data_IF_867161646313
#
_entry.id   IF_867161646313
#
_cell.length_a   1.000
_cell.length_b   1.000
_cell.length_c   1.000
_cell.angle_alpha   90.00
_cell.angle_beta   90.00
_cell.angle_gamma   90.00
#
_symmetry.space_group_name_H-M   'P 1'
#
loop_
_entity.id
_entity.type
_entity.pdbx_description
1 polymer ?
#
# COMPACT_ATOMS: atom_id res chain seq x y z
N UNK A 1 -18.94 16.85 -4.98
CA UNK A 1 -18.78 15.92 -5.22
C UNK A 1 -18.18 15.39 -6.60
N UNK A 2 -17.56 16.74 -7.71
CA UNK A 2 -16.65 16.48 -8.44
C UNK A 2 -15.07 16.81 -7.50
N UNK A 3 -14.69 17.65 -6.39
CA UNK A 3 -13.62 17.67 -6.13
C UNK A 3 -12.86 16.61 -5.55
N UNK A 4 -14.29 15.81 -4.64
CA UNK A 4 -13.30 14.66 -4.48
C UNK A 4 -12.78 13.47 -5.12
N UNK A 5 -13.90 13.34 -6.39
CA UNK A 5 -13.48 12.34 -7.13
C UNK A 5 -11.86 13.16 -8.25
N UNK A 6 -11.70 14.04 -8.48
CA UNK A 6 -10.01 14.99 -8.69
C UNK A 6 -9.28 14.59 -7.61
N UNK A 7 -9.53 14.79 -6.44
CA UNK A 7 -8.85 14.03 -4.93
C UNK A 7 -8.42 12.48 -5.14
N UNK A 8 -9.68 11.21 -4.98
CA UNK A 8 -9.24 10.13 -5.08
C UNK A 8 -8.26 10.05 -6.96
N UNK A 9 -8.66 10.99 -7.54
CA UNK A 9 -7.76 10.48 -9.24
C UNK A 9 -6.42 10.51 -8.81
N UNK A 10 -5.87 12.09 -7.97
CA UNK A 10 -4.68 11.90 -7.83
C UNK A 10 -4.28 11.62 -6.93
N UNK A 11 -4.85 10.82 -6.08
CA UNK A 11 -3.94 9.95 -5.12
C UNK A 11 -3.92 8.32 -5.62
N UNK A 12 -4.60 8.42 -6.77
CA UNK A 12 -4.35 6.81 -7.64
C UNK A 12 -3.41 7.22 -8.46
N UNK A 13 -3.00 8.36 -9.14
CA UNK A 13 -1.65 8.88 -10.36
C UNK A 13 -0.61 8.27 -8.98
N UNK A 14 -0.93 9.14 -8.06
CA UNK A 14 0.38 9.28 -6.42
C UNK A 14 1.21 7.89 -6.71
N UNK A 15 -0.33 6.93 -6.41
CA UNK A 15 -0.28 5.30 -5.68
C UNK A 15 0.20 4.45 -7.10
N UNK A 16 0.02 5.41 -8.11
CA UNK A 16 0.00 3.93 -8.89
C UNK A 16 1.67 4.14 -9.63
N UNK A 17 2.46 5.57 -9.75
CA UNK A 17 3.18 5.72 -9.70
C UNK A 17 4.64 5.24 -8.92
N UNK A 18 4.30 5.56 -7.44
CA UNK A 18 5.33 5.29 -6.21
C UNK A 18 4.95 4.38 -5.90
N UNK A 19 4.13 3.45 -6.39
CA UNK A 19 4.49 1.51 -6.21
C UNK A 19 5.55 1.20 -6.59
N UNK A 20 5.95 0.93 -7.84
CA UNK A 20 6.87 0.94 -8.72
C UNK A 20 7.66 1.07 -8.76
N UNK A 21 8.57 2.31 -7.95
CA UNK A 21 9.62 2.80 -7.14
C UNK A 21 9.80 2.31 -6.37
N UNK A 22 11.81 2.18 -5.73
CA UNK A 22 11.59 1.58 -4.45
C UNK A 22 11.91 2.55 -3.14
N UNK A 23 10.61 3.30 -3.15
CA UNK A 23 10.18 4.86 -1.94
C UNK A 23 9.08 3.95 -1.32
N UNK A 24 8.48 4.49 -0.02
CA UNK A 24 7.33 4.49 0.85
C UNK A 24 6.46 4.77 -0.22
N UNK A 25 5.91 4.56 -1.04
CA UNK A 25 4.34 4.83 -1.22
C UNK A 25 3.35 5.79 -0.73
N UNK A 26 3.21 5.11 0.74
CA UNK A 26 2.73 5.50 1.87
C UNK A 26 2.96 6.97 2.19
N UNK A 27 4.37 6.98 2.23
CA UNK A 27 4.79 8.38 2.83
C UNK A 27 4.72 9.67 1.75
N UNK A 28 4.43 8.97 0.56
CA UNK A 28 4.28 10.05 -0.80
C UNK A 28 2.64 10.46 -0.65
N UNK A 29 1.53 9.92 -0.21
CA UNK A 29 0.41 9.68 -0.28
C UNK A 29 0.48 9.83 0.88
N UNK A 30 0.88 10.39 2.16
CA UNK A 30 0.84 11.26 3.19
C UNK A 30 1.33 12.73 3.22
N UNK A 31 2.46 13.04 2.45
CA UNK A 31 2.65 14.44 2.14
C UNK A 31 1.55 15.80 1.19
N UNK A 32 1.66 14.45 0.09
CA UNK A 32 0.45 14.99 -0.56
C UNK A 32 -0.51 15.24 -0.29
N UNK A 33 -1.03 14.53 0.37
CA UNK A 33 -2.56 15.17 0.71
C UNK A 33 -2.38 15.90 1.95
N UNK A 34 -1.40 16.42 2.64
CA UNK A 34 -0.93 17.24 3.88
C UNK A 34 -0.89 18.41 2.69
N UNK A 35 0.03 18.46 1.58
CA UNK A 35 0.61 19.47 1.23
C UNK A 35 -0.53 20.30 0.20
N UNK A 36 -1.88 19.81 -0.20
CA UNK A 36 -2.83 19.79 -1.01
C UNK A 36 -4.17 19.82 -0.07
N UNK A 37 -3.75 20.03 1.04
CA UNK A 37 -5.00 20.36 1.92
C UNK A 37 -6.11 18.53 1.29
N UNK A 38 -5.91 17.67 1.17
CA UNK A 38 -7.01 16.45 0.67
C UNK A 38 -7.18 15.84 2.34
N UNK A 39 -8.53 16.23 2.30
CA UNK A 39 -9.47 15.69 3.72
C UNK A 39 -9.92 14.40 3.36
N UNK A 40 -10.12 13.39 2.53
CA UNK A 40 -10.27 12.64 1.78
C UNK A 40 -9.13 11.15 2.52
N UNK A 41 -8.59 11.74 3.50
CA UNK A 41 -7.17 10.27 3.84
C UNK A 41 -7.97 9.86 4.71
N UNK A 42 -7.96 8.42 4.50
CA UNK A 42 -8.53 7.28 5.44
C UNK A 42 -8.13 6.01 5.14
N UNK A 43 -7.31 5.25 6.25
CA UNK A 43 -6.56 4.19 5.96
C UNK A 43 -7.46 3.13 4.74
N UNK A 44 -8.96 3.22 4.94
CA UNK A 44 -9.67 2.41 3.93
C UNK A 44 -9.80 3.23 3.17
N UNK A 45 -9.24 4.29 1.99
CA UNK A 45 -8.95 4.70 0.87
C UNK A 45 -7.52 4.08 0.67
N UNK A 46 -6.30 4.37 1.41
CA UNK A 46 -5.27 3.72 0.76
C UNK A 46 -4.67 2.45 1.11
N UNK A 47 -5.83 1.38 1.62
CA UNK A 47 -6.04 0.06 1.34
C UNK A 47 -6.60 0.12 0.05
N UNK A 48 -7.70 0.51 -0.08
CA UNK A 48 -8.24 0.52 -1.68
C UNK A 48 -7.45 1.08 -3.19
N UNK A 49 -6.40 2.25 -2.67
CA UNK A 49 -5.52 2.29 -3.79
C UNK A 49 -4.27 1.30 -4.03
N UNK A 50 -4.14 0.89 -2.63
CA UNK A 50 -3.05 -0.63 -2.88
C UNK A 50 -3.66 -1.92 -3.33
N UNK A 51 -4.99 -2.16 -3.13
CA UNK A 51 -5.80 -3.20 -3.78
C UNK A 51 -5.61 -2.85 -5.43
N UNK A 52 -6.24 -2.03 -5.44
CA UNK A 52 -6.17 -1.34 -7.05
C UNK A 52 -4.86 -2.06 -7.75
N UNK A 53 -3.41 -1.35 -6.90
CA UNK A 53 -2.09 -1.70 -7.70
C UNK A 53 -2.09 -2.90 -8.08
N UNK A 54 -2.47 -3.67 -6.80
CA UNK A 54 -2.07 -5.07 -6.80
C UNK A 54 -2.94 -5.87 -7.42
N UNK A 55 -4.57 -5.56 -7.81
CA UNK A 55 -4.85 -5.89 -9.12
C UNK A 55 -4.32 -5.67 -10.54
N UNK A 56 -3.57 -4.40 -10.78
CA UNK A 56 -3.07 -4.05 -11.90
C UNK A 56 -1.76 -5.08 -12.52
N UNK A 57 -1.34 -5.38 -10.96
CA UNK A 57 -0.18 -6.37 -11.10
C UNK A 57 -0.64 -7.73 -11.15
N UNK A 58 -1.58 -8.12 -10.78
CA UNK A 58 -2.26 -9.41 -10.81
C UNK A 58 -2.44 -9.85 -12.20
N UNK A 59 -3.24 -8.86 -13.06
CA UNK A 59 -3.63 -8.52 -13.94
C UNK A 59 -2.49 -8.38 -15.20
N UNK A 60 -1.79 -8.29 -15.33
CA UNK A 60 -0.27 -7.62 -16.17
C UNK A 60 0.36 -8.82 -16.18
N UNK A 61 1.01 -9.28 -14.96
CA UNK A 61 2.43 -10.88 -14.59
C UNK A 61 1.14 -11.93 -14.52
N UNK A 62 -0.24 -12.23 -15.32
CA UNK A 62 -1.01 -13.24 -14.91
C UNK A 62 -0.33 -14.53 -15.44
N UNK A 63 0.69 -14.76 -16.45
CA UNK A 63 1.26 -15.72 -16.59
C UNK A 63 1.95 -16.17 -15.73
N UNK A 64 2.69 -15.28 -15.02
CA UNK A 64 3.94 -15.89 -14.11
C UNK A 64 3.54 -16.30 -13.01
N UNK A 65 2.54 -15.09 -12.61
CA UNK A 65 1.79 -15.88 -11.12
C UNK A 65 1.15 -17.44 -11.65
N UNK A 66 0.83 -18.07 -12.64
CA UNK A 66 0.30 -19.09 -12.72
C UNK A 66 1.49 -20.68 -12.72
N UNK A 67 2.65 -19.70 -13.41
CA UNK A 67 3.65 -20.54 -13.26
C UNK A 67 4.16 -20.72 -12.01
N UNK A 68 4.36 -19.49 -10.99
CA UNK A 68 4.62 -19.29 -9.61
C UNK A 68 3.50 -20.45 -8.98
N UNK A 69 2.14 -20.84 -9.14
CA UNK A 69 1.31 -21.62 -8.50
C UNK A 69 1.78 -22.64 -8.66
N UNK A 70 2.22 -22.97 -10.22
CA UNK A 70 2.34 -24.33 -10.38
C UNK A 70 4.05 -24.81 -9.93
N UNK A 71 4.59 -24.17 -9.30
CA UNK A 71 6.17 -24.24 -8.65
C UNK A 71 5.87 -24.30 -6.89
N UNK A 72 5.13 -25.60 -6.54
CA UNK A 72 4.93 -25.57 -5.00
C UNK A 72 5.78 -25.35 -4.37
N UNK A 73 7.51 -25.58 -4.69
CA UNK A 73 8.87 -25.14 -3.89
C UNK A 73 8.60 -23.36 -3.77
N UNK A 74 8.71 -23.02 -4.41
CA UNK A 74 8.28 -21.37 -4.89
C UNK A 74 6.94 -21.11 -3.94
N UNK A 75 5.70 -21.28 -4.03
CA UNK A 75 4.95 -20.82 -3.65
C UNK A 75 4.61 -21.29 -1.80
N UNK A 76 5.55 -23.00 -1.77
CA UNK A 76 6.15 -22.44 -0.01
C UNK A 76 6.54 -21.75 0.56
N UNK A 77 8.16 -21.34 0.16
CA UNK A 77 8.69 -20.70 0.36
C UNK A 77 7.69 -19.03 0.23
N UNK A 78 7.11 -18.10 -0.28
CA UNK A 78 6.18 -17.51 -0.60
C UNK A 78 5.18 -17.29 0.89
N UNK A 79 4.89 -18.58 1.02
CA UNK A 79 3.50 -18.68 2.13
C UNK A 79 4.77 -18.75 3.53
N UNK A 80 5.54 -19.62 3.96
CA UNK A 80 6.45 -19.22 4.83
C UNK A 80 6.82 -17.90 5.29
N UNK A 81 7.47 -17.28 4.11
CA UNK A 81 7.71 -16.51 4.12
C UNK A 81 6.55 -15.07 4.40
N UNK A 82 5.63 -15.42 4.28
CA UNK A 82 4.84 -14.18 4.69
C UNK A 82 4.10 -14.34 5.93
N UNK A 83 4.03 -15.51 6.60
CA UNK A 83 3.68 -15.52 8.01
C UNK A 83 4.22 -14.56 9.01
N UNK A 84 5.22 -13.76 9.08
CA UNK A 84 5.78 -13.28 10.03
C UNK A 84 5.13 -11.41 9.66
N UNK A 85 4.72 -11.92 8.27
CA UNK A 85 4.35 -10.86 8.02
C UNK A 85 2.75 -10.43 8.41
N UNK A 86 2.02 -11.31 7.93
CA UNK A 86 0.75 -11.67 8.75
C UNK A 86 0.59 -11.14 10.05
N UNK A 87 1.14 -11.86 10.80
CA UNK A 87 1.36 -12.09 12.33
C UNK A 87 1.76 -10.34 13.05
N UNK A 88 2.74 -10.10 12.48
CA UNK A 88 2.74 -8.43 13.03
C UNK A 88 1.88 -7.25 12.35
N UNK A 89 1.43 -7.79 11.16
CA UNK A 89 0.05 -6.34 10.96
C UNK A 89 -0.48 -6.79 11.61
N UNK A 90 -1.08 -8.03 11.58
CA UNK A 90 -2.49 -8.16 12.47
C UNK A 90 -2.39 -7.87 13.68
N UNK A 91 -1.44 -8.00 14.57
CA UNK A 91 -0.82 -7.19 15.70
C UNK A 91 -0.88 -5.80 15.75
N UNK A 92 -0.37 -5.30 14.79
CA UNK A 92 -0.24 -3.73 14.82
C UNK A 92 -1.89 -3.16 14.75
N UNK A 93 -2.81 -4.06 13.48
CA UNK A 93 -3.77 -3.52 13.68
C UNK A 93 -4.52 -3.19 14.70
N UNK A 94 -5.00 -5.00 15.63
CA UNK A 94 -5.26 -4.99 16.88
C UNK A 94 -5.25 -4.13 18.03
N UNK A 95 -3.86 -3.48 18.09
CA UNK A 95 -3.38 -2.65 18.82
C UNK A 95 -3.69 -1.17 18.49
N UNK A 96 -3.92 -0.79 17.22
CA UNK A 96 -4.70 0.20 16.78
C UNK A 96 -3.08 1.35 17.02
N UNK A 97 -1.54 0.76 16.52
CA UNK A 97 -0.56 0.98 16.45
C UNK A 97 0.06 1.59 15.29
N UNK A 98 -1.23 0.96 14.10
CA UNK A 98 -0.95 1.55 12.23
C UNK A 98 -1.18 2.76 12.31
N UNK A 99 -2.27 3.96 13.56
CA UNK A 99 -2.20 4.98 13.23
C UNK A 99 -1.53 5.72 13.88
N UNK A 100 -0.80 5.98 15.05
CA UNK A 100 0.36 6.01 15.59
C UNK A 100 1.72 6.30 14.70
N UNK A 101 1.69 5.03 14.01
CA UNK A 101 2.80 4.46 12.92
C UNK A 101 2.65 5.38 11.51
N UNK A 102 1.37 5.98 11.43
CA UNK A 102 1.22 6.82 10.66
C UNK A 102 1.50 8.63 10.49
N UNK A 103 1.91 8.65 12.11
CA UNK A 103 1.98 10.00 12.13
C UNK A 103 3.35 10.74 11.34
N UNK A 104 3.26 12.07 10.71
CA UNK A 104 4.32 12.28 10.18
C UNK A 104 5.69 12.76 10.35
N UNK A 105 5.49 12.71 11.69
CA UNK A 105 7.00 12.78 12.46
C UNK A 105 7.62 11.61 12.44
N UNK A 106 6.83 10.04 12.63
CA UNK A 106 7.47 9.12 12.69
C UNK A 106 7.84 8.89 11.36
N UNK A 107 7.04 8.86 9.96
CA UNK A 107 7.36 8.96 8.70
C UNK A 107 8.49 9.41 8.11
N UNK A 108 8.94 10.75 8.89
CA UNK A 108 9.90 11.90 8.30
C UNK A 108 11.34 11.31 9.27
N UNK A 109 11.21 10.31 10.21
CA UNK A 109 12.06 9.57 10.84
C UNK A 109 12.69 8.35 10.02
N UNK A 110 12.06 7.49 9.34
CA UNK A 110 12.31 6.03 9.21
C UNK A 110 12.34 6.50 7.40
N UNK A 111 12.27 7.75 6.79
CA UNK A 111 12.74 7.58 5.88
C UNK A 111 13.93 8.65 5.79
N UNK A 112 14.47 9.08 6.42
CA UNK A 112 15.80 9.32 6.76
C UNK A 112 16.81 8.96 6.56
#
# INVERSE_FOLDING_TARGET
MIIYYIEILILSLVQGFFEFIPVSSSAHLILISKISEINLRSLEIDISLHLGSLLAILFYFRKDFANILNNKNLLSLILFGSIPLVFTGYFLYTTNLIDHLREIKIIAWTTL
#
